data_IF_259787552503
#
_entry.id   IF_259787552503
#
_cell.length_a   1.000
_cell.length_b   1.000
_cell.length_c   1.000
_cell.angle_alpha   90.00
_cell.angle_beta   90.00
_cell.angle_gamma   90.00
#
_symmetry.space_group_name_H-M   'P 1'
#
loop_
_entity.id
_entity.type
_entity.pdbx_description
1 polymer ?
#
# COMPACT_ATOMS: atom_id res chain seq x y z
N UNK A 1 5.62 19.34 26.28
CA UNK A 1 5.15 17.99 26.33
C UNK A 1 6.02 17.53 25.00
N UNK A 2 6.55 16.43 25.16
CA UNK A 2 7.02 15.71 24.06
C UNK A 2 5.74 15.14 23.33
N UNK A 3 6.04 15.57 22.17
CA UNK A 3 4.51 15.33 21.05
C UNK A 3 5.43 13.59 20.59
N UNK A 4 5.30 12.77 20.89
CA UNK A 4 5.95 11.73 20.48
C UNK A 4 4.88 10.39 19.80
N UNK A 5 4.49 9.74 18.55
CA UNK A 5 3.83 8.97 18.07
C UNK A 5 3.17 8.02 18.55
N UNK A 6 4.26 7.50 19.81
CA UNK A 6 3.65 6.13 20.64
C UNK A 6 2.51 6.61 21.49
N UNK A 7 2.48 8.00 22.31
CA UNK A 7 1.73 8.59 22.84
C UNK A 7 0.23 8.86 22.01
N UNK A 8 0.46 8.71 20.84
CA UNK A 8 -1.13 8.99 20.13
C UNK A 8 -1.33 7.20 19.90
N UNK A 9 -0.97 6.25 20.20
CA UNK A 9 -1.49 5.00 20.02
C UNK A 9 -0.74 4.56 18.61
N UNK A 10 0.41 5.34 18.24
CA UNK A 10 1.05 4.69 16.45
C UNK A 10 2.23 4.18 17.14
N UNK A 11 2.67 2.42 17.08
CA UNK A 11 4.26 2.05 17.10
C UNK A 11 4.72 1.86 15.77
N UNK A 12 5.88 2.56 15.15
CA UNK A 12 6.40 3.17 14.23
C UNK A 12 7.70 1.30 13.86
N UNK A 13 7.71 0.67 15.07
CA UNK A 13 8.89 -0.60 14.76
C UNK A 13 7.61 -1.72 14.49
N UNK A 14 6.80 -1.47 15.30
CA UNK A 14 5.54 -3.03 15.23
C UNK A 14 5.30 -2.69 13.47
N UNK A 15 5.07 -1.67 13.21
CA UNK A 15 4.75 -1.43 11.57
C UNK A 15 5.40 -1.60 10.94
N UNK A 16 7.25 -1.24 11.07
CA UNK A 16 8.15 -2.04 10.12
C UNK A 16 8.43 -3.53 10.39
N UNK A 17 7.71 -3.96 11.32
CA UNK A 17 8.23 -5.27 11.50
C UNK A 17 7.10 -6.18 10.71
N UNK A 18 5.75 -5.81 10.76
CA UNK A 18 4.85 -6.05 10.29
C UNK A 18 4.98 -6.24 8.56
N UNK A 19 5.14 -4.98 7.98
CA UNK A 19 5.40 -4.02 6.84
C UNK A 19 7.11 -5.70 5.90
N UNK A 20 7.61 -6.06 6.68
CA UNK A 20 8.57 -6.59 6.58
C UNK A 20 8.04 -8.28 6.32
N UNK A 21 7.41 -8.37 7.24
CA UNK A 21 6.71 -9.85 7.59
C UNK A 21 6.04 -10.28 6.24
N UNK A 22 4.98 -8.73 5.40
CA UNK A 22 4.32 -9.39 4.35
C UNK A 22 4.92 -8.90 3.36
N UNK A 23 6.01 -8.59 3.51
CA UNK A 23 6.46 -7.78 1.98
C UNK A 23 6.45 -8.76 0.59
N UNK A 24 6.81 -10.32 1.41
CA UNK A 24 6.67 -11.60 -0.08
C UNK A 24 5.71 -11.47 -0.48
N UNK A 25 4.45 -12.06 0.39
CA UNK A 25 3.66 -12.10 0.19
C UNK A 25 2.77 -10.59 -0.63
N UNK A 26 2.91 -9.64 -0.28
CA UNK A 26 2.16 -8.81 -1.10
C UNK A 26 2.95 -8.33 -2.66
N UNK A 27 4.51 -8.89 -2.75
CA UNK A 27 5.34 -8.79 -4.01
C UNK A 27 4.37 -9.99 -4.93
N UNK A 28 3.72 -11.34 -4.23
CA UNK A 28 3.61 -12.46 -5.27
C UNK A 28 2.09 -12.01 -5.97
N UNK A 29 1.06 -11.12 -5.33
CA UNK A 29 0.13 -10.41 -6.09
C UNK A 29 0.16 -9.49 -6.61
N UNK A 30 1.24 -8.82 -7.49
CA UNK A 30 1.19 -7.73 -8.04
C UNK A 30 1.44 -7.99 -9.48
N UNK A 31 0.44 -7.04 -9.90
CA UNK A 31 0.31 -6.92 -11.42
C UNK A 31 0.91 -5.63 -12.35
N UNK A 32 1.40 -5.75 -13.40
CA UNK A 32 1.76 -4.61 -14.03
C UNK A 32 0.79 -3.57 -14.24
N UNK A 33 0.16 -3.21 -14.06
CA UNK A 33 -0.96 -2.43 -13.33
C UNK A 33 -0.93 -1.47 -12.17
N UNK A 34 -0.09 -2.37 -11.05
CA UNK A 34 0.14 -1.58 -9.90
C UNK A 34 1.30 -0.64 -10.20
N UNK A 35 1.12 0.68 -9.75
CA UNK A 35 2.01 1.61 -9.33
C UNK A 35 2.32 1.69 -8.38
N UNK A 36 3.99 2.40 -7.93
CA UNK A 36 4.63 2.10 -6.48
C UNK A 36 4.79 0.98 -5.99
N UNK A 37 5.31 1.06 -4.71
CA UNK A 37 5.49 -0.20 -3.53
C UNK A 37 5.19 0.08 -2.45
N UNK A 38 5.20 -1.24 -1.78
CA UNK A 38 4.79 -1.33 -0.56
C UNK A 38 5.31 -0.40 0.70
N UNK A 39 4.72 0.10 1.52
CA UNK A 39 5.48 0.54 2.45
C UNK A 39 5.34 2.13 2.71
N UNK A 40 4.83 2.53 1.51
CA UNK A 40 3.95 4.00 1.01
C UNK A 40 2.53 4.29 1.49
N UNK A 41 2.55 5.37 1.84
CA UNK A 41 1.48 6.23 2.40
C UNK A 41 0.07 5.85 1.66
N UNK A 42 0.20 5.35 0.00
CA UNK A 42 -0.62 5.24 -0.69
C UNK A 42 -0.35 3.89 -2.20
N UNK A 43 -0.88 3.82 -2.14
CA UNK A 43 -1.05 2.71 -3.38
C UNK A 43 -2.14 3.34 -4.65
N UNK A 44 -1.22 3.05 -5.79
CA UNK A 44 -1.83 3.26 -7.06
C UNK A 44 -2.52 2.06 -8.03
N UNK A 45 -3.66 2.20 -8.92
CA UNK A 45 -3.92 1.13 -10.11
C UNK A 45 -3.79 1.95 -11.51
N UNK A 46 -3.18 1.85 -12.09
CA UNK A 46 -3.36 1.65 -13.81
C UNK A 46 -4.87 1.15 -14.20
N UNK A 47 -5.81 1.79 -14.54
CA UNK A 47 -6.93 1.19 -15.33
C UNK A 47 -6.48 0.85 -16.90
N UNK A 48 -6.54 -0.38 -17.43
CA UNK A 48 -6.43 -0.25 -19.33
C UNK A 48 -7.83 0.46 -19.77
N UNK A 49 -7.68 1.70 -19.81
CA UNK A 49 -9.01 2.39 -20.28
C UNK A 49 -9.16 2.29 -21.68
N UNK A 50 -7.85 1.47 -22.31
CA UNK A 50 -8.06 1.48 -23.99
C UNK A 50 -8.44 0.55 -24.09
N UNK A 51 -8.67 -0.33 -22.89
CA UNK A 51 -9.31 -1.91 -23.45
C UNK A 51 -11.07 -1.81 -23.22
N UNK A 52 -11.77 -0.82 -22.47
CA UNK A 52 -13.01 -0.45 -22.12
C UNK A 52 -13.79 0.86 -22.51
N UNK A 53 -14.46 0.51 -23.17
CA UNK A 53 -15.27 2.07 -23.61
C UNK A 53 -15.73 2.80 -22.24
N UNK A 54 -16.54 1.89 -21.81
CA UNK A 54 -17.51 2.56 -20.83
C UNK A 54 -17.07 1.89 -19.19
N UNK A 55 -15.70 2.27 -18.87
CA UNK A 55 -15.27 1.44 -17.18
C UNK A 55 -16.62 1.82 -16.11
N UNK A 56 -16.84 1.09 -15.67
CA UNK A 56 -17.94 0.70 -13.95
C UNK A 56 -16.76 0.41 -12.81
N UNK A 57 -16.70 0.97 -12.08
CA UNK A 57 -16.39 0.45 -10.85
C UNK A 57 -17.38 0.31 -9.71
N UNK A 58 -17.76 -0.96 -9.10
CA UNK A 58 -18.26 -0.70 -7.87
C UNK A 58 -17.45 -0.67 -6.73
#
# INVERSE_FOLDING_TARGET
MLIDYKSSGVNLDAADDSLNRIKALVKSARTPQVLGDVGLFAGAFRLPADQKKHPVLL
#
